data_IF_555193369746
#
_entry.id   IF_555193369746
#
_cell.length_a   1.000
_cell.length_b   1.000
_cell.length_c   1.000
_cell.angle_alpha   90.00
_cell.angle_beta   90.00
_cell.angle_gamma   90.00
#
_symmetry.space_group_name_H-M   'P 1'
#
loop_
_entity.id
_entity.type
_entity.pdbx_description
1 polymer ?
#
# COMPACT_ATOMS: atom_id res chain seq x y z
N UNK A 1 26.08 -28.03 -21.48
CA UNK A 1 25.20 -27.46 -20.61
C UNK A 1 25.37 -26.73 -18.87
N UNK A 2 25.95 -25.80 -19.52
CA UNK A 2 26.48 -25.32 -17.92
C UNK A 2 26.53 -23.46 -18.00
N UNK A 3 25.50 -23.33 -19.01
CA UNK A 3 25.54 -21.38 -18.86
C UNK A 3 24.38 -20.94 -18.93
N UNK A 4 23.00 -22.16 -18.30
CA UNK A 4 21.72 -21.14 -18.38
C UNK A 4 21.26 -21.75 -16.25
N UNK A 5 22.34 -21.95 -15.66
CA UNK A 5 22.28 -21.78 -14.14
C UNK A 5 23.06 -20.38 -14.04
N UNK A 6 23.28 -19.71 -14.39
CA UNK A 6 23.79 -18.19 -13.85
C UNK A 6 23.22 -17.87 -14.27
N UNK A 7 22.05 -17.31 -15.24
CA UNK A 7 21.17 -16.14 -15.57
C UNK A 7 20.10 -16.03 -14.54
N UNK A 8 19.67 -17.44 -13.87
CA UNK A 8 18.47 -17.46 -13.06
C UNK A 8 18.81 -17.10 -11.37
N UNK A 9 19.97 -16.94 -11.32
CA UNK A 9 20.57 -16.37 -9.74
C UNK A 9 20.84 -14.89 -9.56
N UNK A 10 20.70 -14.10 -11.07
CA UNK A 10 20.76 -12.86 -10.88
C UNK A 10 19.14 -12.23 -10.84
N UNK A 11 17.91 -12.53 -11.00
CA UNK A 11 16.54 -12.40 -10.98
C UNK A 11 16.23 -12.12 -9.82
N UNK A 12 16.64 -13.07 -8.71
CA UNK A 12 16.07 -13.53 -7.17
C UNK A 12 16.90 -12.42 -6.22
N UNK A 13 17.86 -12.13 -7.05
CA UNK A 13 18.37 -10.77 -5.93
C UNK A 13 18.30 -9.52 -6.29
N UNK A 14 17.04 -8.93 -7.11
CA UNK A 14 16.75 -7.81 -7.42
C UNK A 14 15.26 -7.58 -6.69
N UNK A 15 14.80 -8.16 -6.25
CA UNK A 15 13.19 -8.25 -5.82
C UNK A 15 13.26 -8.07 -4.08
N UNK A 16 14.67 -8.34 -3.45
CA UNK A 16 14.86 -8.82 -2.01
C UNK A 16 15.10 -7.18 -1.24
N UNK A 17 15.59 -6.14 -2.58
CA UNK A 17 16.23 -5.17 -2.40
C UNK A 17 15.64 -3.90 -2.79
N UNK A 18 15.01 -4.23 -3.50
CA UNK A 18 13.77 -2.74 -3.34
C UNK A 18 13.05 -2.61 -1.85
N UNK A 19 13.41 -1.38 -1.69
CA UNK A 19 12.37 -0.71 -0.35
C UNK A 19 11.20 -0.80 -1.18
N UNK A 20 10.34 -0.97 -0.34
CA UNK A 20 8.75 -0.53 -0.34
C UNK A 20 8.04 0.58 -0.88
N UNK A 21 8.25 1.01 -1.66
CA UNK A 21 7.48 2.80 -1.91
C UNK A 21 6.47 3.08 -1.40
N UNK A 22 5.84 2.39 -0.27
CA UNK A 22 4.87 2.35 0.87
C UNK A 22 5.92 2.62 1.76
N UNK A 23 6.84 2.42 2.11
CA UNK A 23 7.52 2.77 3.59
C UNK A 23 8.33 4.39 3.67
N UNK A 24 8.74 5.12 2.69
CA UNK A 24 8.60 6.19 2.14
C UNK A 24 7.56 7.00 2.45
N UNK A 25 6.43 6.42 2.30
CA UNK A 25 5.25 7.68 2.49
C UNK A 25 4.20 7.67 4.37
N UNK A 26 5.26 6.62 4.80
CA UNK A 26 5.41 6.94 6.72
C UNK A 26 5.95 7.72 6.87
N UNK A 27 7.73 8.09 6.31
CA UNK A 27 8.58 9.08 7.02
C UNK A 27 7.75 10.18 7.53
N UNK A 28 7.94 10.66 8.91
CA UNK A 28 7.75 11.73 9.10
C UNK A 28 8.66 12.72 8.09
N UNK A 29 8.35 14.08 8.02
CA UNK A 29 8.85 14.74 6.94
C UNK A 29 10.31 15.33 8.15
N UNK A 30 11.19 15.34 7.24
CA UNK A 30 12.61 15.65 7.68
C UNK A 30 12.09 17.10 8.24
N UNK A 31 12.43 17.43 9.73
CA UNK A 31 12.43 18.72 9.95
C UNK A 31 13.24 19.68 9.20
N UNK A 32 12.77 20.76 8.91
CA UNK A 32 13.41 21.64 8.25
C UNK A 32 15.08 22.22 10.14
N UNK A 33 15.70 21.67 9.33
CA UNK A 33 16.60 22.36 9.97
C UNK A 33 16.47 23.53 10.59
N UNK A 34 16.28 23.52 11.98
CA UNK A 34 16.35 24.92 13.11
C UNK A 34 17.36 26.00 12.75
N UNK A 35 17.54 27.37 12.20
CA UNK A 35 18.17 28.27 12.21
C UNK A 35 18.98 28.34 13.87
N UNK A 36 20.45 28.46 13.81
CA UNK A 36 20.54 28.82 15.10
C UNK A 36 20.55 30.33 15.82
N UNK A 37 20.63 30.24 17.41
CA UNK A 37 20.39 30.84 18.06
C UNK A 37 20.81 32.19 18.02
N UNK A 38 19.79 33.56 18.11
CA UNK A 38 20.14 34.66 18.02
C UNK A 38 20.00 35.05 20.01
N UNK A 39 21.05 35.49 20.45
CA UNK A 39 20.85 35.90 21.59
C UNK A 39 20.41 37.19 22.28
N UNK A 40 20.35 37.67 23.04
CA UNK A 40 19.07 38.20 23.57
C UNK A 40 18.76 39.72 23.81
N UNK A 41 18.00 40.30 23.28
CA UNK A 41 17.63 42.23 23.79
C UNK A 41 16.36 41.59 25.06
N UNK A 42 16.74 42.28 25.67
CA UNK A 42 16.44 43.27 26.94
C UNK A 42 14.52 42.16 27.14
N UNK A 43 14.59 42.35 28.36
CA UNK A 43 13.43 42.74 29.53
C UNK A 43 12.17 43.42 29.36
N UNK A 44 10.92 43.34 29.22
CA UNK A 44 9.47 43.30 29.25
C UNK A 44 8.79 42.69 30.13
N UNK A 45 8.41 43.65 31.13
CA UNK A 45 7.36 42.81 32.15
C UNK A 45 6.66 41.38 32.55
N UNK A 46 6.02 40.82 33.13
CA UNK A 46 4.83 39.96 32.74
C UNK A 46 3.55 40.37 33.03
N UNK A 47 2.76 40.59 31.95
CA UNK A 47 1.49 40.75 32.20
C UNK A 47 0.82 39.99 31.85
N UNK A 48 -0.29 40.14 32.60
CA UNK A 48 -1.47 39.18 32.90
C UNK A 48 -1.86 37.94 31.44
N UNK A 49 -1.45 36.42 32.00
CA UNK A 49 -2.24 35.43 30.89
C UNK A 49 -3.92 35.94 31.52
N UNK A 50 -4.14 36.35 30.28
CA UNK A 50 -5.49 36.43 29.95
C UNK A 50 -5.90 35.29 30.18
N UNK A 51 -7.31 34.79 30.44
CA UNK A 51 -7.95 33.48 30.45
C UNK A 51 -8.35 33.17 28.88
N UNK A 52 -7.54 32.02 28.61
CA UNK A 52 -7.48 31.43 27.26
C UNK A 52 -9.25 31.16 27.04
N UNK A 53 -9.76 32.04 26.07
CA UNK A 53 -11.14 31.51 25.96
C UNK A 53 -11.25 30.19 25.49
N UNK A 54 -11.91 29.46 26.70
CA UNK A 54 -12.42 28.00 26.85
C UNK A 54 -13.58 27.95 25.61
N UNK A 55 -13.17 27.33 24.67
CA UNK A 55 -13.90 27.04 23.70
C UNK A 55 -15.66 26.38 24.33
N UNK A 56 -16.45 26.62 24.12
CA UNK A 56 -18.25 26.06 24.33
C UNK A 56 -17.73 24.65 25.00
N UNK A 57 -18.33 23.91 25.97
CA UNK A 57 -17.08 22.83 26.29
C UNK A 57 -18.51 21.97 25.42
N UNK A 58 -17.79 21.01 24.28
CA UNK A 58 -17.65 20.22 23.77
C UNK A 58 -18.32 18.60 24.31
N UNK A 59 -19.37 18.12 24.49
CA UNK A 59 -19.65 16.95 24.96
C UNK A 59 -18.66 15.64 23.95
N UNK A 60 -17.96 15.23 24.53
CA UNK A 60 -17.39 14.16 23.77
C UNK A 60 -17.78 13.22 23.37
N UNK A 61 -19.09 12.59 23.71
CA UNK A 61 -19.87 11.49 23.34
C UNK A 61 -20.68 11.23 22.07
N UNK A 62 -20.90 13.00 22.26
CA UNK A 62 -21.96 13.89 20.92
C UNK A 62 -20.71 13.56 19.70
N UNK A 63 -19.23 13.93 20.05
CA UNK A 63 -18.62 14.01 19.08
C UNK A 63 -18.25 13.12 18.62
N UNK A 64 -18.36 12.06 19.26
CA UNK A 64 -17.96 10.35 19.01
C UNK A 64 -19.06 9.94 17.73
N UNK A 65 -19.99 10.22 18.58
CA UNK A 65 -21.18 9.91 17.78
C UNK A 65 -21.55 10.43 16.52
N UNK A 66 -21.00 11.59 16.01
CA UNK A 66 -21.01 12.37 14.82
C UNK A 66 -19.47 12.11 14.35
N UNK A 67 -18.92 11.44 14.77
CA UNK A 67 -17.64 11.19 14.27
C UNK A 67 -17.60 9.92 13.49
N UNK A 68 -18.37 8.65 13.89
CA UNK A 68 -19.15 7.69 13.68
C UNK A 68 -20.05 7.53 12.75
N UNK A 69 -21.12 8.89 13.05
CA UNK A 69 -22.29 8.51 11.55
C UNK A 69 -23.37 8.00 12.71
N UNK A 70 -23.12 8.10 13.99
CA UNK A 70 -24.45 7.34 14.63
C UNK A 70 -25.29 8.73 15.00
N UNK A 71 -24.75 9.81 15.11
CA UNK A 71 -25.43 10.88 14.65
C UNK A 71 -25.20 11.34 13.74
N UNK A 72 -26.07 11.83 12.61
CA UNK A 72 -26.14 12.47 11.39
C UNK A 72 -25.73 14.15 11.59
N UNK A 73 -24.77 14.86 11.00
CA UNK A 73 -24.66 16.12 10.78
C UNK A 73 -25.34 16.71 10.08
N UNK A 74 -25.59 17.82 11.23
CA UNK A 74 -27.23 18.76 10.21
C UNK A 74 -27.00 19.07 8.99
N UNK A 75 -26.02 19.65 8.70
CA UNK A 75 -25.92 20.07 6.90
C UNK A 75 -25.89 18.76 6.42
N UNK A 76 -26.45 17.50 7.03
CA UNK A 76 -25.97 16.23 5.22
C UNK A 76 -24.50 15.63 5.32
N UNK A 77 -23.65 16.47 5.91
CA UNK A 77 -21.87 16.22 5.87
C UNK A 77 -21.48 14.40 5.86
N UNK A 78 -20.84 13.90 5.30
CA UNK A 78 -20.29 12.66 5.30
C UNK A 78 -19.81 12.96 7.01
N UNK A 79 -19.66 11.13 7.82
CA UNK A 79 -19.31 11.41 9.08
C UNK A 79 -18.08 11.04 8.91
N UNK A 80 -16.98 11.88 9.97
CA UNK A 80 -15.36 11.48 9.65
C UNK A 80 -14.61 10.27 9.36
N UNK A 81 -15.74 8.73 10.49
CA UNK A 81 -15.21 8.02 10.88
C UNK A 81 -15.68 7.30 9.03
N UNK A 82 -15.91 7.36 8.17
CA UNK A 82 -16.30 6.87 6.72
C UNK A 82 -14.59 6.69 6.19
N UNK A 83 -14.18 7.55 6.63
CA UNK A 83 -12.51 7.77 5.53
C UNK A 83 -11.71 7.48 6.97
N UNK A 84 -11.43 8.00 8.40
CA UNK A 84 -10.85 8.23 9.40
C UNK A 84 -10.78 7.42 10.21
N UNK A 85 -9.99 6.74 11.02
CA UNK A 85 -9.86 6.20 12.44
C UNK A 85 -9.22 7.08 13.02
N UNK A 86 -10.08 7.16 14.83
CA UNK A 86 -9.05 7.35 15.47
C UNK A 86 -9.64 6.69 17.15
N UNK A 87 -8.42 6.31 17.61
CA UNK A 87 -9.10 5.44 19.02
C UNK A 87 -9.55 4.56 18.95
N UNK A 88 -9.38 3.55 17.96
CA UNK A 88 -10.59 2.45 17.85
C UNK A 88 -11.38 2.66 16.60
N UNK A 89 -12.19 4.09 16.72
CA UNK A 89 -13.19 3.83 16.08
C UNK A 89 -13.00 4.04 14.13
N UNK A 90 -14.65 3.97 13.71
CA UNK A 90 -14.28 4.49 12.00
C UNK A 90 -14.15 3.07 11.34
N UNK A 91 -15.64 2.74 11.35
CA UNK A 91 -16.27 1.37 10.66
C UNK A 91 -16.16 0.89 9.21
N UNK A 92 -15.32 1.57 8.89
CA UNK A 92 -15.45 0.85 7.41
C UNK A 92 -13.91 0.99 6.76
N UNK A 93 -13.87 -0.78 7.20
CA UNK A 93 -11.82 -0.74 6.46
C UNK A 93 -10.86 -0.35 6.94
N UNK A 94 -11.13 -0.14 8.26
CA UNK A 94 -9.90 0.48 9.39
C UNK A 94 -9.86 2.06 9.01
N UNK A 95 -10.83 2.63 8.53
CA UNK A 95 -10.70 4.17 8.26
C UNK A 95 -9.10 3.81 6.89
N UNK A 96 -9.01 3.00 6.07
CA UNK A 96 -7.82 2.71 5.19
C UNK A 96 -8.22 4.27 3.68
N UNK A 97 -8.68 4.94 4.09
CA UNK A 97 -9.37 6.12 2.55
C UNK A 97 -8.74 7.27 3.32
N UNK A 98 -8.50 7.57 4.55
CA UNK A 98 -7.84 8.62 5.06
C UNK A 98 -6.77 8.29 6.07
N UNK A 99 -5.78 9.01 6.36
CA UNK A 99 -4.86 9.07 7.41
C UNK A 99 -5.68 8.77 8.73
N UNK A 100 -5.10 8.15 9.89
CA UNK A 100 -5.14 7.79 10.92
C UNK A 100 -4.94 9.51 11.37
N UNK A 101 -5.73 9.84 12.39
CA UNK A 101 -6.15 11.23 12.74
C UNK A 101 -5.66 11.46 14.56
N UNK A 102 -4.90 10.12 14.92
CA UNK A 102 -4.67 10.28 16.45
C UNK A 102 -2.70 11.30 16.49
N UNK A 103 -2.19 11.30 15.65
CA UNK A 103 -1.24 11.82 15.93
C UNK A 103 -1.46 13.59 14.57
N UNK A 104 -2.69 13.31 13.65
CA UNK A 104 -2.74 14.58 13.13
C UNK A 104 -3.26 15.79 14.32
N UNK A 105 -3.80 15.37 15.58
CA UNK A 105 -4.13 16.79 16.26
C UNK A 105 -3.26 16.14 17.53
N UNK A 106 -2.19 15.14 17.57
CA UNK A 106 -1.45 15.69 18.89
C UNK A 106 -1.03 17.13 19.13
N UNK A 107 -0.87 17.58 20.37
CA UNK A 107 -0.68 18.69 20.69
C UNK A 107 -1.22 20.48 19.88
N UNK A 108 -2.54 20.15 19.61
CA UNK A 108 -3.58 20.94 19.45
C UNK A 108 -4.29 21.06 20.16
N UNK A 109 -4.68 22.42 20.56
CA UNK A 109 -5.84 23.00 21.08
C UNK A 109 -7.04 23.13 20.65
N UNK A 110 -8.19 23.44 20.67
CA UNK A 110 -9.76 23.38 20.83
C UNK A 110 -9.70 24.32 19.84
N UNK A 111 -8.81 25.88 19.99
CA UNK A 111 -9.27 26.75 18.88
C UNK A 111 -8.84 26.77 18.01
N UNK A 112 -7.45 26.35 17.59
CA UNK A 112 -6.60 25.51 16.23
C UNK A 112 -7.74 24.63 15.80
N UNK A 113 -8.18 23.52 16.41
CA UNK A 113 -9.22 22.59 16.46
C UNK A 113 -10.34 22.82 15.50
N UNK A 114 -10.98 23.89 15.82
CA UNK A 114 -12.22 24.67 15.63
C UNK A 114 -11.79 25.60 14.57
N UNK A 115 -10.81 26.12 14.42
CA UNK A 115 -10.48 26.44 12.85
C UNK A 115 -10.57 25.62 12.14
N UNK A 116 -9.23 24.26 11.99
CA UNK A 116 -9.41 23.13 10.92
C UNK A 116 -10.55 22.30 10.89
N UNK A 117 -11.82 22.61 11.80
CA UNK A 117 -12.70 22.02 11.25
C UNK A 117 -14.07 23.10 10.18
N UNK A 118 -13.62 24.15 10.97
CA UNK A 118 -14.44 25.05 9.95
C UNK A 118 -13.85 25.46 8.73
N UNK A 119 -12.58 25.58 8.44
CA UNK A 119 -12.30 25.56 6.90
C UNK A 119 -10.73 24.70 6.71
N UNK A 120 -11.10 23.04 6.74
CA UNK A 120 -10.24 22.20 6.54
C UNK A 120 -8.59 22.60 5.13
N UNK A 121 -8.00 22.90 5.48
CA UNK A 121 -7.37 23.27 4.05
C UNK A 121 -6.22 22.09 3.47
N UNK A 122 -7.51 21.15 3.69
CA UNK A 122 -7.15 19.81 3.03
C UNK A 122 -7.42 19.78 2.14
N UNK A 123 -6.94 19.87 0.36
CA UNK A 123 -7.67 19.78 -0.86
C UNK A 123 -8.61 18.40 -1.10
N UNK A 124 -8.56 17.50 -0.64
CA UNK A 124 -8.73 16.10 -0.13
C UNK A 124 -10.36 16.42 0.26
N UNK A 125 -10.33 17.27 1.61
CA UNK A 125 -12.01 17.24 2.16
C UNK A 125 -12.47 18.38 2.16
N UNK A 126 -11.62 19.71 0.98
CA UNK A 126 -12.54 20.78 1.07
C UNK A 126 -14.12 20.58 0.26
N UNK A 127 -13.98 19.33 -0.79
CA UNK A 127 -14.99 18.90 -1.28
C UNK A 127 -16.15 18.41 -0.78
N UNK A 128 -15.32 17.70 0.14
CA UNK A 128 -16.50 16.94 1.03
C UNK A 128 -17.67 17.58 2.00
N UNK A 129 -17.25 19.10 2.38
CA UNK A 129 -17.63 19.92 3.08
C UNK A 129 -18.25 21.19 2.53
N UNK A 130 -17.87 21.42 1.40
CA UNK A 130 -17.93 22.87 0.38
C UNK A 130 -19.52 23.07 0.54
N UNK A 131 -20.33 21.99 0.47
CA UNK A 131 -21.66 22.04 0.65
C UNK A 131 -22.63 22.39 1.96
N UNK A 132 -21.80 21.57 2.72
CA UNK A 132 -22.49 20.80 4.23
C UNK A 132 -21.43 20.99 5.06
N UNK A 133 -21.29 22.67 5.42
CA UNK A 133 -20.57 22.87 6.41
C UNK A 133 -20.96 22.25 7.80
N UNK A 134 -19.73 22.39 8.87
CA UNK A 134 -19.70 21.63 10.13
C UNK A 134 -20.82 23.18 11.19
N UNK A 135 -21.74 22.76 11.61
CA UNK A 135 -22.42 23.82 12.64
C UNK A 135 -21.71 23.94 13.85
N UNK A 136 -21.01 25.22 14.41
CA UNK A 136 -20.84 25.66 15.87
C UNK A 136 -20.52 24.67 16.39
N UNK A 137 -21.84 24.37 17.03
CA UNK A 137 -22.13 23.53 18.18
C UNK A 137 -21.41 21.80 17.74
N UNK A 138 -21.44 21.12 16.60
CA UNK A 138 -20.94 19.97 15.99
C UNK A 138 -19.43 19.82 16.12
N UNK A 139 -18.97 21.75 15.48
CA UNK A 139 -17.17 21.45 15.92
C UNK A 139 -16.68 21.19 16.95
N UNK A 140 -17.93 22.40 18.47
CA UNK A 140 -16.86 21.51 19.41
C UNK A 140 -17.23 20.28 20.36
N UNK A 141 -18.14 19.63 19.80
CA UNK A 141 -18.62 18.49 20.22
C UNK A 141 -17.52 17.66 19.39
N UNK A 142 -16.94 17.69 18.31
CA UNK A 142 -15.97 16.50 17.48
C UNK A 142 -15.02 17.14 18.46
N UNK A 143 -14.12 18.70 18.37
CA UNK A 143 -13.07 19.08 18.88
C UNK A 143 -12.79 18.65 20.23
N UNK A 144 -13.70 18.48 21.02
CA UNK A 144 -13.67 17.71 22.38
C UNK A 144 -13.46 16.17 22.34
N UNK A 145 -14.02 15.23 21.62
CA UNK A 145 -14.00 13.83 21.16
C UNK A 145 -12.27 13.99 20.44
N UNK A 146 -12.02 14.76 19.64
CA UNK A 146 -10.87 14.77 18.78
C UNK A 146 -9.74 14.83 20.04
N UNK A 147 -9.67 15.63 20.15
CA UNK A 147 -8.65 16.34 21.17
C UNK A 147 -8.34 15.06 22.98
N UNK A 148 -9.89 14.49 23.06
CA UNK A 148 -9.42 13.42 23.78
C UNK A 148 -8.82 12.02 23.14
N UNK A 149 -9.04 11.79 22.20
CA UNK A 149 -8.68 11.01 21.38
C UNK A 149 -7.12 11.04 20.64
N UNK A 150 -6.65 12.21 20.75
CA UNK A 150 -5.69 12.33 20.01
C UNK A 150 -3.81 11.92 21.13
N UNK A 151 -3.01 11.19 20.37
CA UNK A 151 -1.71 10.80 20.82
C UNK A 151 -2.14 9.44 21.78
N UNK A 152 -3.34 8.63 21.86
CA UNK A 152 -3.61 7.39 22.60
C UNK A 152 -3.52 6.60 21.77
N UNK A 153 -2.83 5.33 22.31
CA UNK A 153 -2.61 4.06 21.63
C UNK A 153 -3.85 3.63 21.36
N UNK A 154 -3.82 2.81 20.07
CA UNK A 154 -4.90 2.53 19.43
C UNK A 154 -5.27 0.98 20.38
N UNK A 155 -6.44 1.13 20.75
CA UNK A 155 -7.17 0.01 21.27
C UNK A 155 -6.66 -1.84 20.36
N UNK A 156 -5.68 -2.56 21.35
CA UNK A 156 -5.77 -3.66 20.97
C UNK A 156 -4.43 -4.03 19.69
N UNK A 157 -3.98 -3.12 19.40
CA UNK A 157 -2.74 -3.48 18.74
C UNK A 157 -1.71 -4.46 18.76
N UNK A 158 -1.78 -4.76 20.19
CA UNK A 158 -0.60 -5.61 20.50
C UNK A 158 -1.74 -7.33 20.26
N UNK A 159 -2.95 -7.09 20.22
CA UNK A 159 -3.77 -8.32 20.17
C UNK A 159 -3.75 -9.17 19.00
N UNK A 160 -3.75 -8.15 17.84
CA UNK A 160 -3.91 -8.23 16.90
C UNK A 160 -2.47 -9.14 15.84
N UNK A 161 -1.53 -8.55 16.58
CA UNK A 161 -0.33 -9.31 16.14
C UNK A 161 -0.56 -10.82 16.78
N UNK A 162 -0.57 -11.15 17.92
CA UNK A 162 -0.91 -12.20 18.92
C UNK A 162 -2.18 -13.30 18.11
N UNK A 163 -3.07 -12.32 17.68
CA UNK A 163 -4.25 -13.30 16.41
C UNK A 163 -3.18 -13.50 15.31
N UNK A 164 -2.30 -12.61 14.43
CA UNK A 164 -1.92 -13.08 13.28
C UNK A 164 -1.09 -14.34 13.17
N UNK A 165 -0.36 -14.44 14.56
CA UNK A 165 0.92 -15.21 14.87
C UNK A 165 -0.24 -16.92 14.89
N UNK A 166 -1.08 -16.59 16.21
CA UNK A 166 -1.72 -17.81 15.93
C UNK A 166 -2.29 -18.66 14.57
N UNK A 167 -3.05 -17.81 13.62
CA UNK A 167 -3.64 -17.68 12.33
C UNK A 167 -2.26 -18.28 11.70
N UNK A 168 -1.53 -17.69 11.50
CA UNK A 168 0.30 -18.35 10.97
C UNK A 168 0.76 -19.85 11.42
N UNK A 169 0.90 -19.72 12.51
CA UNK A 169 1.00 -21.10 13.25
C UNK A 169 0.18 -22.38 12.99
N UNK A 170 -1.30 -21.95 12.94
CA UNK A 170 -2.39 -22.47 12.69
C UNK A 170 -2.22 -23.14 11.03
N UNK A 171 -1.74 -22.03 10.05
CA UNK A 171 -1.84 -22.61 8.80
C UNK A 171 -0.46 -23.46 8.33
N UNK A 172 0.54 -22.93 9.34
CA UNK A 172 1.83 -24.10 8.99
C UNK A 172 2.01 -25.28 9.43
N UNK A 173 0.75 -25.05 11.11
CA UNK A 173 0.69 -26.96 11.65
C UNK A 173 -0.48 -27.45 10.11
N UNK A 174 -1.36 -26.89 9.80
CA UNK A 174 -2.09 -27.74 9.26
C UNK A 174 -2.11 -27.89 7.60
N UNK A 175 -0.61 -27.11 7.09
CA UNK A 175 0.00 -27.47 6.02
C UNK A 175 1.12 -28.51 5.95
N UNK A 176 1.70 -28.25 7.48
CA UNK A 176 3.10 -29.16 7.76
C UNK A 176 2.08 -31.15 7.77
N UNK A 177 0.84 -31.03 8.53
CA UNK A 177 0.23 -32.19 8.96
C UNK A 177 -0.54 -32.80 7.23
N UNK A 178 -1.15 -31.93 6.68
CA UNK A 178 -1.44 -32.09 5.09
C UNK A 178 -0.37 -32.96 4.12
N UNK A 179 0.74 -32.44 4.90
CA UNK A 179 2.21 -32.90 3.65
C UNK A 179 2.52 -34.10 4.81
N UNK A 180 2.28 -34.37 5.41
CA UNK A 180 2.75 -35.51 6.07
C UNK A 180 1.83 -36.76 5.48
N UNK A 181 0.42 -36.30 5.58
CA UNK A 181 -0.29 -36.87 5.18
C UNK A 181 -0.65 -37.16 3.14
N UNK A 182 0.08 -36.88 2.10
CA UNK A 182 0.12 -36.90 0.98
C UNK A 182 1.11 -37.94 0.89
N UNK A 183 -0.05 -39.02 0.65
CA UNK A 183 0.92 -40.50 -0.04
C UNK A 183 1.54 -40.39 -1.10
N UNK A 184 3.30 -40.68 -0.75
CA UNK A 184 3.99 -40.40 -1.89
C UNK A 184 3.81 -41.10 -3.29
N UNK A 185 2.98 -41.91 -3.23
CA UNK A 185 3.03 -42.81 -4.38
C UNK A 185 2.39 -41.83 -5.66
N UNK A 186 1.82 -40.86 -5.52
CA UNK A 186 1.50 -39.89 -6.84
C UNK A 186 2.85 -39.61 -8.08
N UNK A 187 3.97 -39.38 -6.74
CA UNK A 187 5.12 -39.22 -7.60
C UNK A 187 5.87 -40.93 -8.37
N UNK A 188 5.96 -41.23 -7.16
CA UNK A 188 6.63 -42.86 -7.62
C UNK A 188 5.84 -43.87 -8.25
N UNK A 189 4.09 -44.06 -9.03
CA UNK A 189 3.77 -44.09 -9.12
C UNK A 189 4.25 -43.40 -10.99
N UNK A 190 3.80 -42.36 -11.35
CA UNK A 190 4.47 -41.43 -12.36
C UNK A 190 5.84 -42.34 -12.68
N UNK A 191 6.96 -42.01 -11.87
CA UNK A 191 8.33 -43.03 -12.06
C UNK A 191 8.15 -44.36 -12.70
N UNK A 192 7.40 -45.14 -11.66
CA UNK A 192 7.48 -46.44 -12.36
C UNK A 192 6.75 -46.77 -13.36
N UNK A 193 5.71 -46.07 -13.88
CA UNK A 193 5.23 -46.16 -14.77
C UNK A 193 5.98 -45.38 -16.04
N UNK A 194 7.29 -45.02 -16.14
CA UNK A 194 7.77 -44.05 -17.14
C UNK A 194 8.87 -45.19 -17.19
N UNK A 195 9.03 -45.86 -16.04
CA UNK A 195 10.49 -46.96 -16.24
C UNK A 195 9.82 -47.75 -16.82
N UNK A 196 8.66 -48.53 -16.95
CA UNK A 196 8.16 -49.57 -17.40
C UNK A 196 7.50 -49.19 -18.95
N UNK A 197 7.30 -47.51 -19.62
CA UNK A 197 7.25 -47.42 -20.28
C UNK A 197 8.43 -47.88 -21.50
N UNK A 198 7.93 -48.78 -22.88
CA UNK A 198 8.89 -49.14 -24.00
C UNK A 198 9.58 -47.79 -24.38
N UNK A 199 10.63 -47.97 -25.19
CA UNK A 199 11.02 -46.95 -25.37
C UNK A 199 10.87 -46.39 -26.76
N UNK A 200 10.62 -45.27 -26.62
CA UNK A 200 9.58 -44.56 -27.78
C UNK A 200 10.14 -45.04 -29.18
N UNK A 201 8.99 -45.71 -29.97
CA UNK A 201 9.39 -46.39 -31.72
C UNK A 201 10.61 -45.22 -32.35
N UNK A 202 11.77 -45.01 -32.25
CA UNK A 202 12.55 -44.45 -33.83
C UNK A 202 11.95 -44.30 -34.61
N UNK A 203 10.87 -43.73 -35.19
CA UNK A 203 10.30 -43.91 -36.66
C UNK A 203 11.80 -43.42 -37.36
N UNK A 204 12.01 -44.47 -38.63
CA UNK A 204 13.36 -44.18 -39.02
C UNK A 204 13.06 -43.09 -40.36
N UNK A 205 13.81 -41.72 -40.23
CA UNK A 205 13.66 -40.77 -40.80
C UNK A 205 13.57 -41.89 -42.39
N UNK A 206 12.68 -40.91 -43.17
CA UNK A 206 12.24 -41.82 -44.64
C UNK A 206 13.59 -41.10 -45.10
N UNK A 207 14.32 -42.13 -45.97
CA UNK A 207 15.24 -41.74 -46.64
C UNK A 207 14.70 -40.46 -47.69
N UNK A 208 15.84 -39.54 -47.84
CA UNK A 208 15.34 -39.33 -48.73
C UNK A 208 15.36 -39.90 -50.52
N UNK A 209 14.35 -39.63 -51.29
CA UNK A 209 14.18 -40.51 -52.66
C UNK A 209 15.21 -40.03 -53.41
N UNK A 210 16.08 -40.46 -53.85
CA UNK A 210 17.17 -40.34 -55.23
C UNK A 210 16.54 -39.58 -56.21
N UNK A 211 16.83 -38.29 -56.84
CA UNK A 211 16.15 -37.97 -57.96
C UNK A 211 16.73 -38.09 -59.41
N UNK A 212 16.11 -38.54 -59.80
CA UNK A 212 16.15 -39.43 -61.30
C UNK A 212 17.52 -38.34 -61.93
N UNK A 213 18.58 -38.86 -62.57
CA UNK A 213 19.62 -38.32 -63.72
C UNK A 213 18.69 -38.02 -64.61
N UNK A 214 18.77 -36.67 -65.27
CA UNK A 214 18.46 -36.38 -66.72
C UNK A 214 19.75 -35.20 -66.67
N UNK A 215 20.50 -35.31 -68.12
CA UNK A 215 21.26 -34.61 -68.95
C UNK A 215 21.09 -33.67 -69.59
N UNK A 216 22.42 -32.44 -69.59
CA UNK A 216 22.29 -31.61 -70.57
C UNK A 216 21.61 -30.76 -70.73
N UNK A 217 22.13 -29.41 -70.61
CA UNK A 217 23.57 -28.78 -71.04
C UNK A 217 23.89 -27.65 -71.00
N UNK A 218 25.02 -27.09 -71.15
CA UNK A 218 26.29 -25.50 -71.24
C UNK A 218 25.27 -24.42 -70.78
N UNK A 219 26.00 -23.58 -69.29
CA UNK A 219 26.81 -22.20 -69.82
C UNK A 219 26.46 -21.22 -70.78
N UNK A 220 27.20 -20.05 -70.19
CA UNK A 220 27.50 -19.60 -68.74
C UNK A 220 27.21 -17.74 -68.83
N UNK A 221 26.80 -17.08 -67.92
CA UNK A 221 27.56 -15.82 -67.85
C UNK A 221 27.04 -15.04 -66.57
N UNK A 222 28.03 -14.46 -65.32
CA UNK A 222 27.89 -13.32 -64.35
C UNK A 222 27.98 -11.87 -64.78
N UNK A 223 27.71 -11.06 -64.19
CA UNK A 223 27.21 -10.55 -62.41
C UNK A 223 26.62 -9.18 -62.77
N UNK A 224 25.89 -9.00 -62.07
CA UNK A 224 25.86 -7.49 -61.35
C UNK A 224 24.83 -6.98 -60.40
N UNK A 225 25.44 -6.83 -58.94
CA UNK A 225 24.73 -5.63 -57.94
C UNK A 225 23.67 -5.52 -57.92
N UNK A 226 22.92 -5.22 -57.14
CA UNK A 226 21.73 -4.14 -56.90
C UNK A 226 21.64 -4.11 -55.40
N UNK A 227 21.31 -2.59 -54.98
CA UNK A 227 21.89 -1.91 -53.35
C UNK A 227 20.74 -2.31 -52.37
N UNK A 228 20.71 -2.25 -50.83
CA UNK A 228 20.33 -2.07 -49.99
C UNK A 228 19.75 -0.38 -50.05
N UNK A 229 18.69 -0.16 -50.33
CA UNK A 229 17.56 1.63 -49.76
C UNK A 229 17.53 1.16 -48.48
N UNK A 230 17.76 1.68 -47.37
CA UNK A 230 17.24 1.73 -46.19
C UNK A 230 16.07 3.31 -46.39
N UNK A 231 14.87 3.08 -46.31
CA UNK A 231 13.87 4.51 -45.98
C UNK A 231 13.30 4.56 -44.94
N UNK A 232 13.45 5.89 -44.41
CA UNK A 232 12.83 6.32 -43.04
C UNK A 232 11.66 7.32 -43.43
N UNK A 233 10.93 7.20 -42.74
CA UNK A 233 9.90 8.20 -42.56
C UNK A 233 9.59 8.16 -41.13
N UNK A 234 10.29 9.22 -40.04
CA UNK A 234 9.68 10.46 -39.77
C UNK A 234 8.25 9.97 -38.65
#
# INVERSE_FOLDING_TARGET
MASEHLLRAGALAFLLAMPSPWLAAQQPAAEPAAPAPAEPAAAAAPDAAAPEPTAPPGDPAIGRDLFIGARALRNGGAPCGACHAIGGEGSAFAASFGPGLRASFDGLDAAALDGLLSDPPFPSMVPVYAGHPLDPDERAHLSAFLLGAAGKPEPGAGRAGWIAALIALACLAGIGLGARRIPGSARAELVARARLAPPPRRTRPSQPTRPAASAAGAAPTAPAKATRAQGGVR
#
